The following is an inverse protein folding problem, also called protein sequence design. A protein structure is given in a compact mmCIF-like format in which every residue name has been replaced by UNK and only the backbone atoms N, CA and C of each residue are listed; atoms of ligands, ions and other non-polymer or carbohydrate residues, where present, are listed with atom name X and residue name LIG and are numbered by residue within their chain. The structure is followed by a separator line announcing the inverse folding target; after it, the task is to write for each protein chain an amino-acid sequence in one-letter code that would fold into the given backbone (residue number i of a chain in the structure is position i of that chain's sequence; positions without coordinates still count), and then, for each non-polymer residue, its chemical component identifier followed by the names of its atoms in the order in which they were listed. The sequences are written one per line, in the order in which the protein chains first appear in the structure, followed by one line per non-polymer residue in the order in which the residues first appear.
data_IF_919782589124
#
_entry.id   IF_919782589124
#
_cell.length_a   1.000
_cell.length_b   1.000
_cell.length_c   1.000
_cell.angle_alpha   90.00
_cell.angle_beta   90.00
_cell.angle_gamma   90.00
#
_symmetry.space_group_name_H-M   'P 1'
#
loop_
_entity.id
_entity.type
_entity.pdbx_description
1 polymer ?
#
# COMPACT_ATOMS: atom_id res chain seq x y z
N UNK A 1 -29.41 -6.24 11.03
CA UNK A 1 -28.04 -6.03 11.34
C UNK A 1 -27.46 -5.26 9.94
N UNK A 2 -26.99 -6.37 9.04
CA UNK A 2 -26.73 -5.39 7.71
C UNK A 2 -27.09 -4.36 7.53
N UNK A 3 -28.76 -4.49 7.31
CA UNK A 3 -29.41 -3.42 6.33
C UNK A 3 -29.35 -2.33 7.29
N UNK A 4 -29.32 -3.03 8.76
CA UNK A 4 -29.55 -1.26 9.76
C UNK A 4 -28.22 -0.59 9.59
N UNK A 5 -27.37 -1.29 9.36
CA UNK A 5 -25.54 -1.09 9.13
C UNK A 5 -25.55 0.06 7.86
N UNK A 6 -26.41 -0.95 6.84
CA UNK A 6 -26.09 0.07 5.34
C UNK A 6 -26.78 1.58 5.78
N UNK A 7 -28.30 1.60 6.37
CA UNK A 7 -28.40 2.99 6.71
C UNK A 7 -27.82 3.92 7.08
N UNK A 8 -27.51 3.24 8.41
CA UNK A 8 -26.20 4.16 8.76
C UNK A 8 -25.26 4.54 8.16
N UNK A 9 -24.99 3.45 7.41
CA UNK A 9 -23.81 4.02 6.10
C UNK A 9 -23.90 5.33 5.53
N UNK A 10 -25.34 5.07 5.11
CA UNK A 10 -25.72 5.91 3.99
C UNK A 10 -26.34 7.49 4.38
N UNK A 11 -27.15 7.26 6.15
CA UNK A 11 -27.22 8.65 6.23
C UNK A 11 -25.17 9.37 6.57
N UNK A 12 -24.78 8.57 6.93
CA UNK A 12 -23.23 9.19 7.74
C UNK A 12 -22.51 9.83 5.85
N UNK A 13 -22.65 9.20 4.74
CA UNK A 13 -22.30 9.49 3.80
C UNK A 13 -23.05 10.79 3.44
N UNK A 14 -24.47 10.86 3.90
CA UNK A 14 -25.16 11.99 3.15
C UNK A 14 -24.79 12.94 3.78
N UNK A 15 -24.37 13.08 4.77
CA UNK A 15 -23.72 14.25 6.32
C UNK A 15 -23.01 14.94 5.80
N UNK A 16 -21.78 13.19 5.05
CA UNK A 16 -20.57 14.22 4.78
C UNK A 16 -21.14 14.93 3.48
N UNK A 17 -21.59 14.52 2.58
CA UNK A 17 -21.96 15.16 1.47
C UNK A 17 -22.31 16.48 1.56
N UNK A 18 -23.19 16.40 2.53
CA UNK A 18 -23.58 17.90 2.66
C UNK A 18 -22.31 19.13 3.37
N UNK A 19 -22.02 18.49 4.51
CA UNK A 19 -21.32 19.58 5.05
C UNK A 19 -20.01 19.90 4.09
N UNK A 20 -19.53 19.05 3.61
CA UNK A 20 -18.19 19.47 2.88
C UNK A 20 -19.04 19.72 0.88
N UNK A 21 -20.00 19.79 0.64
CA UNK A 21 -20.42 19.93 -0.28
C UNK A 21 -19.81 19.01 -1.65
N UNK A 22 -19.40 17.53 -0.99
CA UNK A 22 -18.55 16.74 -1.92
C UNK A 22 -19.60 16.09 -2.32
N UNK A 23 -19.80 15.67 -3.45
CA UNK A 23 -20.74 14.47 -3.97
C UNK A 23 -20.64 12.77 -3.29
N UNK A 24 -21.75 12.47 -2.89
CA UNK A 24 -21.73 11.32 -2.06
C UNK A 24 -20.79 9.97 -2.53
N UNK A 25 -20.73 10.01 -3.98
CA UNK A 25 -20.32 8.75 -4.42
C UNK A 25 -18.53 9.43 -4.51
N UNK A 26 -17.88 10.62 -4.36
CA UNK A 26 -16.93 10.59 -4.02
C UNK A 26 -16.09 10.80 -2.63
N UNK A 27 -17.50 11.02 -1.37
CA UNK A 27 -17.41 10.75 -0.47
C UNK A 27 -16.59 9.16 -0.35
N UNK A 28 -17.95 8.53 -0.59
CA UNK A 28 -17.37 6.98 -0.58
C UNK A 28 -15.72 6.56 -1.65
N UNK A 29 -16.01 7.21 -2.39
CA UNK A 29 -14.02 6.77 -3.31
C UNK A 29 -13.09 7.43 -2.29
N UNK A 30 -12.85 9.00 -1.98
CA UNK A 30 -11.71 8.92 -0.82
C UNK A 30 -11.87 7.91 0.73
N UNK A 31 -13.28 7.54 1.16
CA UNK A 31 -13.30 6.62 2.16
C UNK A 31 -12.36 5.32 1.60
N UNK A 32 -12.69 4.99 0.68
CA UNK A 32 -12.42 3.67 0.00
C UNK A 32 -10.75 3.46 -0.07
N UNK A 33 -10.25 4.90 -0.69
CA UNK A 33 -8.92 5.33 -0.39
C UNK A 33 -8.07 5.29 0.15
N UNK A 34 -8.99 6.12 1.80
CA UNK A 34 -8.17 5.83 2.64
C UNK A 34 -8.06 4.71 3.34
N UNK A 35 -8.65 3.87 3.01
CA UNK A 35 -8.91 2.53 3.72
C UNK A 35 -8.49 1.90 2.88
N UNK A 36 -7.98 2.02 1.70
CA UNK A 36 -7.82 0.81 1.03
C UNK A 36 -6.57 -0.20 1.19
N UNK A 37 -5.93 0.18 1.93
CA UNK A 37 -4.79 -0.83 2.95
C UNK A 37 -6.24 -1.85 3.38
N UNK A 38 -6.82 -1.80 4.28
CA UNK A 38 -7.95 -2.12 4.98
C UNK A 38 -9.28 -3.26 4.21
N UNK A 39 -9.31 -2.16 2.73
CA UNK A 39 -10.69 -2.94 2.47
C UNK A 39 -9.72 -3.86 1.31
N UNK A 40 -8.65 -3.34 0.55
CA UNK A 40 -8.12 -4.50 -0.07
C UNK A 40 -7.20 -5.09 0.47
N UNK A 41 -7.74 -6.54 1.31
CA UNK A 41 -6.48 -7.59 1.78
C UNK A 41 -5.30 -7.08 1.23
N UNK A 42 -4.23 -6.68 1.69
CA UNK A 42 -2.90 -6.63 1.63
C UNK A 42 -2.33 -7.44 0.54
N UNK A 43 -2.04 -7.18 -0.86
CA UNK A 43 -1.83 -8.01 -1.34
C UNK A 43 -0.15 -8.34 -1.31
N UNK A 44 0.13 -9.75 -0.01
CA UNK A 44 1.04 -9.59 0.03
C UNK A 44 2.07 -9.95 -0.84
N UNK A 45 1.64 -10.51 -1.98
CA UNK A 45 2.76 -11.23 -2.71
C UNK A 45 2.98 -9.78 -3.61
N UNK A 46 2.43 -9.03 -4.00
CA UNK A 46 2.79 -7.75 -4.12
C UNK A 46 3.42 -6.29 -3.03
N UNK A 47 3.87 -6.71 -1.75
CA UNK A 47 4.36 -5.78 -0.59
C UNK A 47 5.11 -6.75 -0.89
N UNK A 48 5.25 -8.00 -0.89
CA UNK A 48 6.94 -8.43 -0.68
C UNK A 48 7.80 -9.00 -2.13
N UNK A 49 7.24 -8.67 -3.66
CA UNK A 49 7.56 -8.23 -4.84
C UNK A 49 7.86 -6.78 -4.73
N UNK A 50 7.57 -5.41 -3.56
CA UNK A 50 8.46 -4.48 -3.80
C UNK A 50 9.29 -4.78 -2.79
N UNK A 51 9.29 -5.57 -1.80
CA UNK A 51 10.64 -5.54 -0.37
C UNK A 51 11.79 -6.70 -1.25
N UNK A 52 11.23 -7.39 -1.57
CA UNK A 52 12.51 -8.10 -2.27
C UNK A 52 13.57 -7.80 -3.59
N UNK A 53 12.47 -6.53 -4.75
CA UNK A 53 13.55 -5.73 -5.18
C UNK A 53 14.66 -5.17 -4.08
N UNK A 54 14.18 -4.67 -3.45
CA UNK A 54 14.99 -3.10 -2.32
C UNK A 54 16.24 -4.05 -1.51
N UNK A 55 15.69 -5.45 -1.29
CA UNK A 55 16.21 -6.02 -0.50
C UNK A 55 17.06 -7.42 -0.98
N UNK A 56 16.70 -7.84 -2.22
CA UNK A 56 17.72 -8.72 -3.43
C UNK A 56 18.78 -9.57 -2.56
N UNK A 57 20.30 -8.80 -2.08
CA UNK A 57 20.88 -9.30 -1.58
C UNK A 57 20.86 -9.81 -0.83
N UNK A 58 20.24 -9.45 0.51
CA UNK A 58 20.13 -9.82 1.77
C UNK A 58 19.00 -11.21 1.66
N UNK A 59 18.03 -11.20 0.62
CA UNK A 59 17.05 -12.52 0.33
C UNK A 59 17.95 -13.53 -0.58
N UNK A 60 18.74 -13.14 -1.38
CA UNK A 60 19.62 -14.13 -1.98
C UNK A 60 21.08 -14.55 -0.93
N UNK A 61 21.08 -14.02 -0.13
CA UNK A 61 22.11 -14.06 1.40
C UNK A 61 21.40 -15.03 2.06
N UNK A 62 20.35 -15.45 2.48
CA UNK A 62 19.51 -16.11 3.41
C UNK A 62 19.05 -17.23 2.58
N UNK A 63 19.06 -17.21 1.08
CA UNK A 63 19.44 -18.68 0.58
C UNK A 63 19.96 -19.42 0.43
N UNK A 64 21.32 -18.85 0.52
CA UNK A 64 22.61 -19.52 -0.36
C UNK A 64 22.60 -21.14 0.26
N UNK A 65 22.21 -21.73 1.03
CA UNK A 65 22.03 -23.06 1.79
C UNK A 65 20.92 -23.49 0.96
N UNK A 66 20.02 -22.57 0.31
CA UNK A 66 18.56 -23.87 -0.54
C UNK A 66 18.29 -23.70 -1.59
N UNK A 67 18.51 -22.21 -2.08
CA UNK A 67 18.16 -21.52 -2.72
C UNK A 67 19.08 -22.86 -4.75
N UNK A 68 18.43 -23.12 -5.52
CA UNK A 68 18.48 -23.76 -6.39
C UNK A 68 19.26 -22.23 -7.57
N UNK A 69 20.21 -22.58 -8.05
CA UNK A 69 21.02 -21.59 -9.28
C UNK A 69 19.73 -20.74 -10.47
N UNK A 70 18.90 -20.27 -10.06
CA UNK A 70 17.43 -19.89 -10.87
C UNK A 70 17.49 -18.81 -10.98
N UNK A 71 17.75 -17.81 -12.05
CA UNK A 71 17.24 -16.65 -12.12
C UNK A 71 15.60 -16.41 -12.16
N UNK A 72 15.09 -15.08 -11.71
CA UNK A 72 14.13 -14.88 -11.59
C UNK A 72 12.69 -15.56 -11.62
N UNK A 73 12.63 -15.85 -10.03
CA UNK A 73 11.38 -15.98 -9.97
C UNK A 73 11.27 -15.59 -8.22
N UNK A 74 10.86 -14.79 -7.78
CA UNK A 74 10.42 -14.53 -6.40
C UNK A 74 9.03 -15.10 -5.64
N UNK A 75 8.53 -15.95 -6.30
CA UNK A 75 7.46 -17.09 -6.22
C UNK A 75 8.04 -17.94 -4.92
N UNK A 76 9.02 -18.64 -5.30
CA UNK A 76 10.05 -19.44 -4.71
C UNK A 76 10.62 -18.81 -3.41
N UNK A 77 10.86 -17.76 -3.58
CA UNK A 77 11.27 -16.94 -2.57
C UNK A 77 10.58 -16.58 -0.95
N UNK A 78 9.48 -15.81 -1.58
CA UNK A 78 7.87 -16.00 -1.23
C UNK A 78 7.79 -16.84 -0.40
N UNK A 79 7.37 -18.25 -0.76
CA UNK A 79 6.92 -19.73 -0.13
C UNK A 79 7.87 -20.43 0.61
N UNK A 80 8.89 -19.89 0.31
CA UNK A 80 10.73 -20.15 1.22
C UNK A 80 10.66 -19.20 2.64
N UNK A 81 10.24 -17.96 2.28
CA UNK A 81 10.20 -17.09 3.16
C UNK A 81 9.39 -17.02 4.54
N UNK A 82 8.03 -17.38 4.18
CA UNK A 82 7.03 -16.92 4.57
C UNK A 82 7.22 -18.30 6.13
N UNK A 83 7.83 -19.62 6.31
CA UNK A 83 7.94 -20.47 6.96
C UNK A 83 8.92 -20.00 8.02
N UNK A 84 9.91 -19.41 7.38
CA UNK A 84 11.08 -19.29 8.46
C UNK A 84 11.01 -18.15 9.49
N UNK A 85 9.81 -17.26 9.31
CA UNK A 85 9.35 -16.01 9.69
C UNK A 85 7.52 -15.98 10.00
N UNK A 86 6.76 -16.88 10.20
CA UNK A 86 5.27 -17.18 9.83
C UNK A 86 4.91 -15.76 11.19
N UNK A 87 5.58 -15.66 11.95
CA UNK A 87 4.42 -14.44 12.91
C UNK A 87 5.65 -13.37 12.45
N UNK A 88 6.47 -12.74 11.81
CA UNK A 88 7.20 -11.55 11.70
C UNK A 88 7.33 -10.64 10.12
N UNK A 89 6.75 -11.69 9.34
CA UNK A 89 6.84 -11.39 7.93
C UNK A 89 5.88 -10.62 7.57
N UNK A 90 4.59 -10.63 7.61
CA UNK A 90 3.43 -9.43 7.39
C UNK A 90 3.57 -8.08 8.24
N UNK A 91 4.59 -8.03 9.43
CA UNK A 91 5.27 -6.62 9.93
C UNK A 91 6.10 -6.22 9.33
N UNK A 92 7.31 -7.00 9.07
CA UNK A 92 8.15 -6.76 7.80
C UNK A 92 7.74 -5.59 6.85
N UNK A 93 6.58 -6.89 6.33
CA UNK A 93 6.02 -6.43 4.70
C UNK A 93 5.80 -4.66 5.54
N UNK A 94 4.55 -5.08 6.16
CA UNK A 94 3.99 -3.44 6.80
C UNK A 94 4.68 -2.48 6.82
N UNK A 95 6.10 -2.57 7.48
CA UNK A 95 6.95 -1.67 7.91
C UNK A 95 7.57 -1.19 6.68
N UNK A 96 8.10 -1.98 5.32
CA UNK A 96 8.95 -1.83 4.25
C UNK A 96 7.63 -0.86 3.59
N UNK A 97 6.25 -1.16 3.56
CA UNK A 97 5.11 -0.14 3.30
C UNK A 97 5.24 1.28 3.25
N UNK A 98 4.87 1.65 4.47
CA UNK A 98 5.07 2.44 5.81
C UNK A 98 6.48 3.12 5.11
N UNK A 99 7.71 2.48 5.09
CA UNK A 99 8.83 2.84 4.58
C UNK A 99 8.77 3.99 3.48
N UNK A 100 8.35 2.82 2.60
CA UNK A 100 8.17 3.66 1.28
C UNK A 100 7.20 5.09 1.01
N UNK A 101 6.15 4.99 1.87
CA UNK A 101 4.90 6.27 1.85
C UNK A 101 5.88 7.32 2.47
N UNK A 102 6.41 7.07 3.94
CA UNK A 102 7.22 8.19 4.59
C UNK A 102 8.96 8.56 3.91
N UNK A 103 9.52 7.48 3.21
CA UNK A 103 10.47 8.29 2.06
C UNK A 103 9.93 9.10 1.08
N UNK A 104 8.59 8.87 0.85
CA UNK A 104 8.06 9.97 -0.53
C UNK A 104 8.65 9.08 -1.95
N UNK A 105 7.34 9.13 -2.85
CA UNK A 105 8.21 9.28 -4.04
C UNK A 105 9.46 9.74 -4.08
N UNK A 106 10.54 9.35 -4.94
CA UNK A 106 12.07 10.41 -5.06
C UNK A 106 10.95 11.45 -6.54
N UNK A 107 11.03 12.60 -5.95
CA UNK A 107 10.76 13.71 -6.74
C UNK A 107 11.56 14.05 -7.08
N UNK A 108 11.68 13.77 -9.12
CA UNK A 108 12.84 14.79 -9.52
C UNK A 108 12.74 16.14 -9.38
N UNK A 109 13.42 17.26 -9.26
CA UNK A 109 13.37 18.74 -9.21
C UNK A 109 12.31 19.07 -10.20
N UNK A 110 12.03 19.06 -11.61
CA UNK A 110 11.13 19.12 -12.35
C UNK A 110 9.62 18.54 -11.33
N UNK A 111 9.52 17.70 -10.97
CA UNK A 111 8.49 17.53 -10.57
C UNK A 111 8.26 18.02 -9.04
N UNK A 112 8.83 18.25 -7.96
CA UNK A 112 8.74 19.73 -7.49
C UNK A 112 8.38 20.84 -7.57
N UNK A 113 9.55 20.99 -8.94
CA UNK A 113 9.04 22.73 -9.61
C UNK A 113 7.12 22.60 -10.38
N UNK A 114 6.94 21.28 -11.07
CA UNK A 114 5.74 21.38 -11.65
C UNK A 114 4.69 21.57 -10.67
N UNK A 115 4.62 20.72 -9.24
CA UNK A 115 3.99 20.88 -7.94
C UNK A 115 3.90 22.24 -7.20
N UNK A 116 4.55 22.60 -7.27
CA UNK A 116 5.06 23.71 -7.24
C UNK A 116 4.29 25.31 -7.70
N UNK A 117 4.35 25.09 -9.00
CA UNK A 117 3.83 26.09 -10.08
C UNK A 117 2.24 25.91 -10.08
N UNK A 118 2.10 24.45 -9.80
CA UNK A 118 0.33 24.26 -9.51
C UNK A 118 -0.08 24.50 -7.97
N UNK A 119 0.57 25.07 -7.10
CA UNK A 119 0.11 25.53 -5.83
C UNK A 119 0.44 27.13 -5.80
N UNK A 120 1.24 27.58 -6.86
CA UNK A 120 1.05 28.96 -7.20
C UNK A 120 -0.20 29.38 -8.31
N UNK A 121 -0.51 28.86 -9.02
CA UNK A 121 -1.51 28.80 -9.97
C UNK A 121 -3.28 28.78 -8.79
N UNK A 122 -2.67 28.01 -7.62
CA UNK A 122 -4.10 28.09 -7.47
C UNK A 122 -4.68 29.39 -6.00
N UNK A 123 -3.03 30.03 -6.00
CA UNK A 123 -3.48 31.28 -5.07
C UNK A 123 -3.35 32.30 -6.15
#
# INVERSE_FOLDING_TARGET
VLHEGFVSMEHLVHELSHQTSIPTHQVISLWNKSHAHDINSVNHWNAYSGYFKDNLKQELGRLSDKAPDIPGMPSKYFSLSLPAYPDTWQTILEYHGQSIILSGVPQTVAMRAQEFQKFCKKI
#
